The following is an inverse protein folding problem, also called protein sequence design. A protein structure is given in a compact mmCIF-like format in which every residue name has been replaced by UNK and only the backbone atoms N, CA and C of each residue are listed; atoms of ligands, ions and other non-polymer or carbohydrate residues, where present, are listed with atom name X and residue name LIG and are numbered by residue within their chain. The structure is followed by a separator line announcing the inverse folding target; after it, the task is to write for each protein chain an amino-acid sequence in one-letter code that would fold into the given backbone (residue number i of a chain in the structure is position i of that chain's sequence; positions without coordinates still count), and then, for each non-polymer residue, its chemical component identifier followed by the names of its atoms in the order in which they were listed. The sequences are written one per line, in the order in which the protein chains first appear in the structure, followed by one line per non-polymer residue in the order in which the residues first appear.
data_IF_050161381657
#
_entry.id   IF_050161381657
#
_cell.length_a   1.000
_cell.length_b   1.000
_cell.length_c   1.000
_cell.angle_alpha   90.00
_cell.angle_beta   90.00
_cell.angle_gamma   90.00
#
_symmetry.space_group_name_H-M   'P 1'
#
loop_
_entity.id
_entity.type
_entity.pdbx_description
1 polymer ?
#
# COMPACT_ATOMS: atom_id res chain seq x y z
N UNK A 1 -26.83 -42.04 2.76
CA UNK A 1 -27.17 -42.76 2.61
C UNK A 1 -27.93 -42.05 1.33
N UNK A 2 -27.88 -42.51 0.26
CA UNK A 2 -28.25 -42.17 -0.98
C UNK A 2 -27.67 -41.35 -1.97
N UNK A 3 -27.51 -41.71 -2.82
CA UNK A 3 -26.85 -41.11 -4.50
C UNK A 3 -28.43 -40.48 -4.72
N UNK A 4 -27.56 -39.24 -5.85
CA UNK A 4 -28.04 -39.29 -7.00
C UNK A 4 -27.51 -38.68 -8.61
N UNK A 5 -26.79 -39.61 -9.18
CA UNK A 5 -26.32 -38.36 -10.45
C UNK A 5 -27.22 -37.87 -11.52
N UNK A 6 -26.42 -36.95 -11.90
CA UNK A 6 -27.02 -36.30 -12.81
C UNK A 6 -25.97 -35.79 -14.05
N UNK A 7 -25.87 -36.52 -15.62
CA UNK A 7 -24.30 -36.20 -16.29
C UNK A 7 -24.60 -35.56 -17.80
N UNK A 8 -24.54 -34.75 -18.11
CA UNK A 8 -24.43 -34.22 -19.57
C UNK A 8 -23.42 -33.39 -19.92
N UNK A 9 -22.97 -33.96 -20.66
CA UNK A 9 -22.29 -34.31 -21.73
C UNK A 9 -22.20 -33.69 -23.13
N UNK A 10 -20.92 -33.02 -23.64
CA UNK A 10 -20.61 -32.42 -24.83
C UNK A 10 -19.64 -33.18 -25.26
N UNK A 11 -19.43 -33.67 -26.74
CA UNK A 11 -19.18 -34.81 -27.94
C UNK A 11 -17.55 -34.23 -28.16
N UNK A 12 -17.09 -35.08 -27.52
CA UNK A 12 -15.96 -35.63 -28.41
C UNK A 12 -15.94 -36.22 -29.39
N UNK A 13 -15.49 -35.97 -31.26
CA UNK A 13 -15.75 -36.33 -32.41
C UNK A 13 -14.46 -36.11 -32.97
N UNK A 14 -13.84 -37.88 -32.63
CA UNK A 14 -12.34 -38.31 -33.39
C UNK A 14 -12.74 -39.49 -33.93
N UNK A 15 -13.04 -39.77 -35.19
CA UNK A 15 -13.09 -40.97 -35.45
C UNK A 15 -11.93 -41.78 -35.45
N UNK A 16 -12.40 -43.06 -35.32
CA UNK A 16 -10.79 -44.38 -35.72
C UNK A 16 -11.00 -44.45 -36.69
N UNK A 17 -9.77 -45.02 -37.28
CA UNK A 17 -9.14 -46.36 -38.04
C UNK A 17 -8.60 -47.07 -37.08
N UNK A 18 -8.79 -48.46 -37.09
CA UNK A 18 -7.94 -49.43 -35.92
C UNK A 18 -7.80 -50.64 -37.63
N UNK A 19 -6.41 -50.62 -37.67
CA UNK A 19 -5.65 -51.75 -37.76
C UNK A 19 -5.21 -52.78 -36.80
N UNK A 20 -5.98 -54.07 -36.81
CA UNK A 20 -4.81 -55.00 -35.80
C UNK A 20 -4.14 -55.88 -37.00
N UNK A 21 -2.59 -55.54 -36.46
CA UNK A 21 -1.54 -56.68 -37.13
C UNK A 21 -0.35 -56.98 -35.57
N UNK A 22 -0.54 -58.14 -35.15
CA UNK A 22 0.79 -58.79 -34.94
C UNK A 22 1.78 -57.94 -33.77
N UNK A 23 1.33 -58.83 -32.72
CA UNK A 23 3.02 -59.25 -31.77
C UNK A 23 4.24 -59.36 -32.34
N UNK A 24 4.98 -58.92 -32.72
CA UNK A 24 6.05 -59.75 -32.86
C UNK A 24 7.14 -59.34 -32.00
N UNK A 25 7.53 -59.58 -31.09
CA UNK A 25 8.43 -59.40 -30.12
C UNK A 25 10.12 -59.36 -31.04
N UNK A 26 10.34 -58.18 -30.84
CA UNK A 26 11.87 -58.46 -31.08
C UNK A 26 12.84 -56.93 -30.06
N UNK A 27 14.20 -57.67 -29.57
CA UNK A 27 14.69 -57.32 -28.11
C UNK A 27 15.01 -55.95 -28.65
N UNK A 28 15.14 -55.61 -27.40
CA UNK A 28 16.11 -54.14 -26.93
C UNK A 28 16.84 -53.88 -27.77
N UNK A 29 16.48 -51.96 -27.92
CA UNK A 29 17.23 -50.91 -28.29
C UNK A 29 16.49 -49.99 -27.45
N UNK A 30 16.80 -50.20 -26.43
CA UNK A 30 16.77 -48.63 -25.52
C UNK A 30 17.47 -47.32 -25.75
N UNK A 31 17.36 -47.03 -26.75
CA UNK A 31 18.01 -45.47 -27.10
C UNK A 31 16.76 -44.82 -26.32
N UNK A 32 16.53 -44.45 -24.73
CA UNK A 32 16.95 -43.78 -24.36
C UNK A 32 18.15 -42.68 -25.13
N UNK A 33 17.88 -41.81 -25.51
CA UNK A 33 18.15 -40.29 -25.95
C UNK A 33 17.84 -39.76 -24.98
N UNK A 34 18.71 -39.68 -23.67
CA UNK A 34 18.26 -38.55 -22.61
C UNK A 34 18.29 -37.43 -23.53
N UNK A 35 17.64 -36.58 -24.23
CA UNK A 35 18.03 -35.60 -24.89
C UNK A 35 18.53 -34.11 -23.93
N UNK A 36 19.67 -34.42 -23.77
CA UNK A 36 20.49 -33.53 -23.23
C UNK A 36 19.83 -31.65 -23.41
N UNK A 37 19.25 -31.68 -22.45
CA UNK A 37 18.60 -30.37 -22.41
C UNK A 37 19.99 -28.84 -22.80
N UNK A 38 19.94 -28.38 -23.68
CA UNK A 38 20.78 -27.54 -24.32
C UNK A 38 20.65 -26.35 -23.15
N UNK A 39 21.75 -26.16 -22.02
CA UNK A 39 21.74 -25.05 -21.56
C UNK A 39 21.63 -24.22 -22.07
N UNK A 40 22.51 -23.94 -22.87
CA UNK A 40 22.82 -22.61 -23.41
C UNK A 40 21.71 -22.14 -24.27
N UNK A 41 21.18 -22.88 -24.75
CA UNK A 41 19.48 -22.34 -25.50
C UNK A 41 18.98 -21.88 -24.63
N UNK A 42 18.30 -22.63 -23.20
CA UNK A 42 17.91 -22.28 -22.33
C UNK A 42 18.03 -20.99 -21.70
N UNK A 43 19.40 -20.71 -21.91
CA UNK A 43 20.28 -19.60 -20.48
C UNK A 43 19.67 -17.85 -21.86
N UNK A 44 19.86 -18.28 -22.91
CA UNK A 44 19.57 -17.20 -24.12
C UNK A 44 17.99 -17.11 -24.22
N UNK A 45 17.30 -18.39 -23.81
CA UNK A 45 15.98 -17.64 -23.58
C UNK A 45 15.30 -17.05 -22.71
N UNK A 46 16.05 -17.47 -21.30
CA UNK A 46 15.98 -16.77 -20.20
C UNK A 46 16.44 -15.24 -20.09
N UNK A 47 17.59 -14.82 -20.97
CA UNK A 47 17.99 -14.01 -21.10
C UNK A 47 17.16 -12.80 -22.12
N UNK A 48 16.50 -13.44 -23.11
CA UNK A 48 15.62 -12.48 -24.03
C UNK A 48 14.18 -12.29 -23.10
N UNK A 49 13.93 -13.79 -22.39
CA UNK A 49 12.85 -13.35 -21.59
C UNK A 49 12.87 -12.03 -20.49
N UNK A 50 13.66 -12.06 -20.26
CA UNK A 50 14.52 -10.79 -18.81
C UNK A 50 14.26 -9.41 -19.84
N UNK A 51 15.06 -9.44 -20.93
CA UNK A 51 15.17 -8.45 -21.81
C UNK A 51 14.08 -7.80 -21.89
N UNK A 52 12.86 -8.85 -22.57
CA UNK A 52 11.56 -8.51 -23.05
C UNK A 52 10.92 -7.68 -21.94
N UNK A 53 10.50 -8.47 -20.49
CA UNK A 53 9.92 -8.11 -19.25
C UNK A 53 10.48 -6.61 -19.09
N UNK A 54 11.72 -6.67 -19.09
CA UNK A 54 12.40 -4.96 -18.87
C UNK A 54 11.62 -3.84 -19.51
N UNK A 55 12.14 -3.93 -20.82
CA UNK A 55 11.33 -2.91 -21.81
C UNK A 55 9.69 -2.98 -21.70
N UNK A 56 9.18 -4.01 -21.95
CA UNK A 56 7.67 -3.73 -21.56
C UNK A 56 7.08 -3.09 -20.06
N UNK A 57 7.65 -3.47 -19.34
CA UNK A 57 7.78 -2.86 -18.38
C UNK A 57 7.89 -1.43 -17.92
N UNK A 58 9.32 -1.01 -18.49
CA UNK A 58 9.72 0.32 -18.76
C UNK A 58 8.37 0.85 -19.79
N UNK A 59 7.77 0.03 -20.89
CA UNK A 59 7.03 1.10 -21.46
C UNK A 59 5.28 1.33 -20.28
N UNK A 60 4.98 0.26 -19.72
CA UNK A 60 3.78 0.12 -18.95
C UNK A 60 4.07 1.28 -17.81
N UNK A 61 4.95 1.36 -17.37
CA UNK A 61 5.56 2.42 -16.26
C UNK A 61 5.48 3.72 -17.01
N UNK A 62 5.89 4.07 -18.19
CA UNK A 62 5.77 5.24 -18.77
C UNK A 62 4.03 5.62 -18.93
N UNK A 63 3.29 4.50 -19.54
CA UNK A 63 2.00 5.24 -19.81
C UNK A 63 1.39 5.09 -18.66
N UNK A 64 1.45 4.21 -17.36
CA UNK A 64 1.17 4.87 -15.93
C UNK A 64 1.24 6.21 -15.58
N UNK A 65 2.70 6.72 -15.88
CA UNK A 65 3.08 7.80 -15.35
C UNK A 65 2.29 9.17 -16.35
N UNK A 66 2.31 8.91 -17.46
CA UNK A 66 1.88 9.49 -18.88
C UNK A 66 0.11 9.64 -18.46
N UNK A 67 -0.64 8.96 -17.84
CA UNK A 67 -2.12 8.74 -17.18
C UNK A 67 -2.25 9.56 -15.86
N UNK A 68 -0.76 9.97 -15.33
CA UNK A 68 -0.76 10.46 -13.59
C UNK A 68 -0.70 9.25 -12.95
N UNK A 69 -0.70 8.28 -12.99
CA UNK A 69 -0.60 7.39 -12.01
C UNK A 69 0.68 6.60 -11.43
N UNK A 70 1.43 7.88 -11.16
CA UNK A 70 2.55 8.06 -10.59
C UNK A 70 3.20 6.66 -9.29
N UNK A 71 2.20 5.99 -8.74
CA UNK A 71 2.12 4.87 -7.80
C UNK A 71 2.33 3.77 -8.26
N UNK A 72 1.43 3.22 -9.56
CA UNK A 72 1.73 2.18 -10.21
C UNK A 72 2.81 2.36 -11.03
N UNK A 73 3.11 3.55 -11.65
CA UNK A 73 4.55 3.81 -12.16
C UNK A 73 5.82 3.09 -11.74
N UNK A 74 5.78 3.45 -10.64
CA UNK A 74 6.53 3.33 -10.01
C UNK A 74 6.39 2.22 -9.41
N UNK A 75 5.46 1.24 -8.95
CA UNK A 75 5.60 -0.32 -8.66
C UNK A 75 6.07 -1.16 -9.85
N UNK A 76 5.95 -0.67 -11.44
CA UNK A 76 6.15 -1.07 -12.42
C UNK A 76 8.03 -0.80 -12.68
N UNK A 77 8.26 -0.15 -12.02
CA UNK A 77 9.63 0.21 -12.06
C UNK A 77 10.40 -0.18 -11.16
N UNK A 78 10.06 -1.00 -9.48
CA UNK A 78 10.54 -1.64 -8.68
C UNK A 78 10.27 -2.52 -9.10
N UNK A 79 9.45 -2.93 -10.17
CA UNK A 79 9.18 -4.99 -10.38
C UNK A 79 10.61 -5.23 -11.35
N UNK A 80 10.73 -3.88 -11.76
CA UNK A 80 12.13 -4.05 -13.04
C UNK A 80 13.68 -4.60 -11.97
N UNK A 81 13.75 -3.86 -10.89
CA UNK A 81 14.52 -4.07 -10.33
C UNK A 81 14.54 -4.72 -9.00
N UNK A 82 13.95 -5.95 -9.18
CA UNK A 82 13.71 -6.80 -8.77
C UNK A 82 13.95 -8.16 -9.45
N UNK A 83 14.59 -8.23 -10.69
CA UNK A 83 14.66 -8.66 -11.57
C UNK A 83 16.52 -8.20 -11.93
N UNK A 84 16.45 -7.15 -11.91
CA UNK A 84 18.03 -6.56 -11.94
C UNK A 84 17.59 -5.25 -11.62
N UNK A 85 18.70 -5.58 -10.79
CA UNK A 85 19.31 -4.26 -9.11
C UNK A 85 19.96 -3.11 -9.92
N UNK A 86 20.07 -3.05 -11.24
CA UNK A 86 21.05 -2.34 -11.69
C UNK A 86 20.92 -1.88 -13.71
N UNK A 87 19.65 -1.46 -13.40
CA UNK A 87 19.15 -0.99 -14.79
C UNK A 87 19.27 0.74 -15.51
N UNK A 88 20.53 1.58 -15.57
CA UNK A 88 20.65 2.21 -16.18
C UNK A 88 18.68 3.63 -16.24
N UNK A 89 19.05 4.68 -14.68
CA UNK A 89 17.83 5.63 -15.22
C UNK A 89 16.46 5.33 -14.23
N UNK A 90 16.69 3.90 -13.82
CA UNK A 90 15.23 3.51 -13.80
C UNK A 90 15.43 4.04 -11.88
N UNK A 91 16.43 3.73 -11.32
CA UNK A 91 16.24 4.46 -9.61
C UNK A 91 15.90 6.22 -10.09
N UNK A 92 16.66 6.63 -10.82
CA UNK A 92 16.26 7.87 -10.87
C UNK A 92 14.99 8.70 -11.68
N UNK A 93 14.22 7.92 -12.29
CA UNK A 93 12.87 7.85 -12.51
C UNK A 93 11.88 7.37 -11.73
N UNK A 94 12.72 6.53 -10.62
CA UNK A 94 11.82 6.08 -9.69
C UNK A 94 11.79 7.13 -8.09
N UNK A 95 12.95 7.93 -7.86
CA UNK A 95 13.24 9.32 -7.52
C UNK A 95 12.43 10.23 -8.09
N UNK A 96 12.14 10.61 -9.15
CA UNK A 96 11.34 11.95 -9.87
C UNK A 96 10.07 11.54 -9.30
N UNK A 97 9.44 10.05 -9.77
CA UNK A 97 8.18 9.73 -9.10
C UNK A 97 7.65 9.72 -7.88
N UNK A 98 8.87 9.87 -7.20
CA UNK A 98 8.61 9.99 -5.55
C UNK A 98 8.09 11.30 -5.13
N UNK A 99 9.32 11.91 -5.87
CA UNK A 99 9.24 13.81 -5.58
C UNK A 99 7.86 14.41 -6.31
N UNK A 100 7.32 13.58 -7.71
CA UNK A 100 5.77 14.20 -8.16
C UNK A 100 5.13 13.87 -7.27
N UNK A 101 4.99 12.70 -6.81
CA UNK A 101 3.94 11.96 -5.79
C UNK A 101 3.96 12.80 -4.76
N UNK A 102 4.94 13.31 -4.02
CA UNK A 102 5.04 13.99 -2.23
C UNK A 102 4.44 15.93 -2.88
N UNK A 103 4.32 16.20 -4.39
CA UNK A 103 3.64 17.52 -4.82
C UNK A 103 2.51 17.32 -5.32
N UNK A 104 2.32 16.35 -6.06
CA UNK A 104 1.11 16.45 -6.90
C UNK A 104 -0.05 15.61 -5.88
N UNK A 105 0.22 14.43 -5.09
CA UNK A 105 -1.13 14.33 -4.62
C UNK A 105 -0.87 14.71 -3.14
N UNK A 106 -1.77 16.16 -3.06
CA UNK A 106 -1.83 16.87 -2.01
C UNK A 106 -3.28 16.85 -1.80
N UNK A 107 -3.98 17.27 -0.73
CA UNK A 107 -4.89 17.40 -0.11
C UNK A 107 -5.17 18.59 1.29
N UNK A 108 -5.72 19.57 0.98
CA UNK A 108 -6.36 20.96 1.88
C UNK A 108 -7.27 20.09 2.52
N UNK A 109 -7.17 20.64 4.37
CA UNK A 109 -8.70 20.69 4.62
C UNK A 109 -8.16 20.77 6.19
N UNK A 110 -9.54 21.44 6.58
CA UNK A 110 -9.55 22.05 8.11
C UNK A 110 -9.83 21.57 9.67
N UNK A 111 -8.86 21.43 10.29
CA UNK A 111 -9.49 20.80 11.30
C UNK A 111 -9.86 22.28 12.62
N UNK A 112 -11.54 21.90 12.88
CA UNK A 112 -12.48 22.30 13.84
C UNK A 112 -12.14 22.26 15.15
N UNK A 113 -11.41 22.99 16.43
CA UNK A 113 -11.24 23.28 17.08
C UNK A 113 -12.02 22.76 18.29
N UNK A 114 -13.47 23.11 18.16
CA UNK A 114 -14.66 22.60 18.78
C UNK A 114 -14.64 20.69 18.66
N UNK A 115 -13.92 20.53 17.66
CA UNK A 115 -13.84 19.36 18.05
C UNK A 115 -12.92 18.05 17.93
N UNK A 116 -12.60 17.28 19.36
CA UNK A 116 -11.30 16.27 18.68
C UNK A 116 -11.19 15.75 18.06
N UNK A 117 -11.44 15.33 17.20
CA UNK A 117 -11.34 14.82 16.04
C UNK A 117 -11.58 15.20 14.48
N UNK A 118 -10.48 15.21 13.44
CA UNK A 118 -11.40 15.60 12.09
C UNK A 118 -11.45 14.51 11.53
N UNK A 119 -12.48 14.99 10.37
CA UNK A 119 -12.44 13.35 9.25
C UNK A 119 -11.28 12.92 8.92
N UNK A 120 -11.13 11.53 8.61
CA UNK A 120 -10.20 10.94 8.29
C UNK A 120 -9.64 11.49 7.27
N UNK A 121 -8.22 11.43 7.31
CA UNK A 121 -7.49 12.54 6.36
C UNK A 121 -7.39 11.38 5.59
N UNK A 122 -7.01 10.57 5.12
CA UNK A 122 -7.39 9.55 4.27
C UNK A 122 -6.46 7.98 4.78
N UNK A 123 -6.44 7.03 2.99
CA UNK A 123 -5.69 6.01 3.61
C UNK A 123 -4.30 6.15 3.34
N UNK A 124 -3.11 5.41 4.49
CA UNK A 124 -2.16 5.58 4.43
C UNK A 124 -1.72 3.87 4.42
N UNK A 125 -0.09 3.77 3.94
CA UNK A 125 0.22 2.82 3.68
C UNK A 125 1.47 2.39 4.14
N UNK A 126 1.52 0.74 5.06
CA UNK A 126 3.00 1.03 5.76
C UNK A 126 4.21 1.22 4.62
N UNK A 127 5.24 1.79 5.45
CA UNK A 127 5.93 2.43 5.20
C UNK A 127 6.09 3.56 3.99
N UNK A 128 5.22 3.80 3.26
CA UNK A 128 5.09 4.91 2.69
C UNK A 128 4.71 6.05 3.14
N UNK A 129 5.72 7.23 2.79
CA UNK A 129 6.11 8.45 3.66
C UNK A 129 4.65 9.31 3.76
N UNK A 130 3.98 10.09 3.97
CA UNK A 130 3.61 11.55 4.02
C UNK A 130 4.25 12.57 4.46
N UNK A 131 3.75 13.56 4.35
CA UNK A 131 4.17 15.16 4.58
C UNK A 131 2.92 15.86 5.06
N UNK A 132 3.09 16.68 6.25
CA UNK A 132 1.51 17.14 6.69
C UNK A 132 2.51 18.49 6.95
N UNK A 133 1.68 19.52 6.56
CA UNK A 133 2.22 21.16 6.95
C UNK A 133 0.42 21.54 7.56
N UNK A 134 1.06 22.47 8.80
CA UNK A 134 -0.27 22.61 9.17
C UNK A 134 -0.13 24.38 9.53
N UNK A 135 -1.17 24.82 9.61
CA UNK A 135 -1.15 26.52 10.17
C UNK A 135 -2.45 27.19 10.46
N UNK A 136 -2.35 28.19 11.20
CA UNK A 136 -3.17 28.75 11.72
C UNK A 136 -2.73 28.33 13.78
N UNK A 137 -3.78 28.84 14.28
CA UNK A 137 -3.81 29.36 15.53
C UNK A 137 -5.19 29.27 16.18
N UNK A 138 -5.40 28.50 17.32
CA UNK A 138 -6.87 28.52 17.77
C UNK A 138 -7.13 28.44 19.58
N UNK A 139 -8.35 28.89 20.05
CA UNK A 139 -8.50 29.05 21.35
C UNK A 139 -8.40 27.86 22.12
N UNK A 140 -7.75 27.56 23.09
CA UNK A 140 -7.58 26.12 24.09
C UNK A 140 -8.36 26.49 25.05
N UNK A 141 -9.35 26.40 25.20
CA UNK A 141 -10.25 26.71 26.57
C UNK A 141 -10.71 25.53 27.23
N UNK A 142 -10.18 25.45 28.52
CA UNK A 142 -10.76 24.06 29.45
C UNK A 142 -11.38 24.78 30.85
N UNK A 143 -12.50 24.24 30.98
CA UNK A 143 -13.36 23.84 32.43
C UNK A 143 -13.10 22.60 33.11
N UNK A 144 -11.80 22.36 33.28
CA UNK A 144 -12.05 20.87 33.71
C UNK A 144 -11.78 20.43 35.61
N UNK A 145 -12.28 20.31 35.85
CA UNK A 145 -12.11 19.67 37.66
C UNK A 145 -11.40 18.55 37.83
N UNK A 146 -10.00 18.53 38.19
CA UNK A 146 -9.10 17.23 38.10
C UNK A 146 -9.05 17.38 39.71
N UNK A 147 -8.21 16.27 39.95
CA UNK A 147 -7.30 15.57 41.31
C UNK A 147 -5.85 15.81 41.40
N UNK A 148 -5.39 15.29 42.50
CA UNK A 148 -3.98 15.64 42.65
C UNK A 148 -3.04 14.19 41.64
N UNK A 149 -3.73 13.77 41.24
CA UNK A 149 -3.74 12.65 39.79
C UNK A 149 -3.66 13.42 38.46
N UNK A 150 -4.22 14.66 38.40
CA UNK A 150 -3.94 15.29 36.81
C UNK A 150 -5.13 14.65 35.89
N UNK A 151 -5.07 14.81 34.32
CA UNK A 151 -5.86 14.49 33.42
C UNK A 151 -5.53 12.93 33.36
N UNK A 152 -6.54 12.30 32.79
CA UNK A 152 -6.32 11.18 32.24
C UNK A 152 -5.64 11.68 30.68
N UNK A 153 -4.41 10.21 30.07
CA UNK A 153 -3.82 10.27 29.15
C UNK A 153 -3.80 9.07 28.31
N UNK A 154 -4.67 8.54 28.59
CA UNK A 154 -4.30 6.85 28.40
C UNK A 154 -4.69 6.28 27.61
N UNK A 155 -5.93 6.49 26.76
CA UNK A 155 -6.94 6.42 25.68
C UNK A 155 -6.75 7.61 24.64
N UNK A 156 -6.08 7.05 23.74
CA UNK A 156 -5.99 8.22 22.66
C UNK A 156 -7.74 8.45 22.01
N UNK A 157 -8.01 9.40 22.09
CA UNK A 157 -9.01 10.21 21.10
C UNK A 157 -10.24 10.00 21.85
N UNK A 158 -10.10 9.15 23.41
CA UNK A 158 -10.94 9.56 24.10
C UNK A 158 -10.46 10.57 25.56
N UNK A 159 -8.93 10.57 25.33
CA UNK A 159 -8.51 11.36 26.87
C UNK A 159 -7.41 12.33 26.20
N UNK A 160 -6.22 12.84 26.76
CA UNK A 160 -5.22 13.08 26.31
C UNK A 160 -4.42 11.85 25.80
N UNK A 161 -3.64 12.25 24.65
CA UNK A 161 -2.83 10.82 24.08
C UNK A 161 -0.78 11.71 25.12
N UNK A 162 -0.58 10.62 25.71
CA UNK A 162 0.51 10.15 26.63
C UNK A 162 1.76 10.82 25.50
N UNK A 163 2.48 11.79 26.07
CA UNK A 163 3.60 12.08 25.21
C UNK A 163 3.31 13.16 24.21
N UNK A 164 2.12 13.16 24.31
CA UNK A 164 1.54 14.59 22.97
C UNK A 164 1.67 15.41 23.92
N UNK A 165 2.18 17.60 23.99
CA UNK A 165 1.78 18.08 24.21
C UNK A 165 0.15 18.90 24.58
N UNK A 166 -0.54 18.80 25.12
CA UNK A 166 -1.74 19.20 25.42
C UNK A 166 -2.11 20.54 24.78
N UNK A 167 -3.14 20.35 23.68
CA UNK A 167 -3.75 21.48 22.35
C UNK A 167 -2.68 21.41 21.20
N UNK A 168 -1.59 20.57 21.28
CA UNK A 168 -0.61 20.06 20.12
C UNK A 168 -1.59 18.76 18.65
N UNK A 169 -1.59 19.93 17.53
CA UNK A 169 -1.53 18.84 16.42
C UNK A 169 -1.15 17.62 16.30
N UNK A 170 -1.51 16.39 16.21
CA UNK A 170 -1.42 15.04 16.46
C UNK A 170 -2.14 13.94 15.24
N UNK A 171 -1.19 13.32 14.78
CA UNK A 171 -2.04 12.25 13.89
C UNK A 171 -1.96 11.13 14.95
N UNK A 172 -2.66 10.02 14.40
CA UNK A 172 -2.93 8.29 14.70
C UNK A 172 -3.66 7.68 13.38
N UNK A 173 -2.69 6.25 13.68
CA UNK A 173 -3.32 5.36 12.54
C UNK A 173 -4.52 4.82 12.64
N UNK A 174 -5.44 4.40 12.14
CA UNK A 174 -6.52 3.29 12.87
C UNK A 174 -6.42 1.95 11.81
N UNK A 175 -5.47 1.36 11.90
CA UNK A 175 -5.53 -0.40 11.20
C UNK A 175 -6.10 -0.95 11.55
N UNK A 176 -6.07 -1.94 11.00
CA UNK A 176 -7.22 -3.59 11.16
C UNK A 176 -6.46 -4.85 11.66
N UNK A 177 -6.55 -5.21 12.73
CA UNK A 177 -5.98 -6.59 12.85
C UNK A 177 -6.66 -7.40 13.42
N UNK A 178 -6.74 -8.50 12.74
CA UNK A 178 -7.71 -9.56 12.82
C UNK A 178 -9.20 -9.35 13.13
N UNK A 179 -9.54 -8.24 12.38
CA UNK A 179 -11.07 -8.11 12.30
C UNK A 179 -11.39 -6.93 13.17
N UNK A 180 -10.14 -6.46 13.98
CA UNK A 180 -10.61 -5.66 15.33
C UNK A 180 -9.97 -4.03 14.96
N UNK A 181 -10.76 -3.18 14.73
CA UNK A 181 -9.92 -1.83 14.81
C UNK A 181 -9.01 -1.80 15.89
N UNK A 182 -7.38 -1.12 15.25
CA UNK A 182 -6.57 -1.07 16.39
C UNK A 182 -6.18 0.45 16.36
N UNK A 183 -5.72 1.10 17.57
CA UNK A 183 -5.15 2.23 17.56
C UNK A 183 -3.65 2.44 17.47
N UNK A 184 -2.85 3.06 16.78
CA UNK A 184 -1.50 3.08 16.68
C UNK A 184 -1.29 4.08 16.98
N UNK A 185 0.41 4.25 17.59
CA UNK A 185 0.37 5.53 18.15
C UNK A 185 1.00 6.41 17.56
N UNK A 186 0.29 7.50 19.16
CA UNK A 186 0.04 8.78 18.42
C UNK A 186 1.42 9.65 17.74
N UNK A 187 1.67 10.48 16.82
CA UNK A 187 2.54 11.39 16.62
C UNK A 187 2.32 12.72 16.99
N UNK A 188 3.34 13.55 17.15
CA UNK A 188 3.14 14.86 17.01
C UNK A 188 3.45 15.78 15.84
N UNK A 189 2.49 16.35 15.65
CA UNK A 189 2.69 17.06 13.84
C UNK A 189 3.16 18.23 13.51
N UNK A 190 2.24 19.36 14.58
CA UNK A 190 3.09 20.72 15.02
C UNK A 190 2.93 21.32 13.41
N UNK A 191 3.56 22.40 13.24
CA UNK A 191 3.75 23.04 11.98
C UNK A 191 4.16 22.44 10.71
N UNK A 192 5.00 21.20 10.54
CA UNK A 192 5.43 20.17 9.58
C UNK A 192 5.64 19.39 10.39
N UNK A 193 5.04 17.67 9.57
CA UNK A 193 5.86 16.56 9.51
C UNK A 193 5.96 15.73 8.68
N UNK A 194 6.64 14.46 8.48
CA UNK A 194 7.14 13.44 7.78
C UNK A 194 6.81 11.88 8.73
N UNK A 195 6.24 11.63 8.17
CA UNK A 195 5.34 10.57 8.86
C UNK A 195 5.50 9.51 8.02
N UNK A 196 5.89 7.94 8.57
CA UNK A 196 6.00 7.42 7.91
C UNK A 196 5.29 6.05 8.86
N UNK A 197 3.98 5.47 8.01
CA UNK A 197 3.18 4.46 8.56
C UNK A 197 4.04 2.79 9.25
N UNK A 198 3.31 2.54 10.11
CA UNK A 198 4.03 1.33 10.77
C UNK A 198 2.97 0.01 10.22
N UNK A 199 1.72 0.57 10.22
CA UNK A 199 0.75 -0.40 9.38
C UNK A 199 -0.02 0.02 8.45
N UNK A 200 -0.64 -0.27 7.86
CA UNK A 200 -1.92 0.16 6.65
C UNK A 200 -2.98 0.85 7.36
N UNK A 201 -3.77 1.47 7.00
CA UNK A 201 -5.01 2.37 8.04
C UNK A 201 -5.97 3.39 7.58
N UNK A 202 -6.38 4.15 8.35
CA UNK A 202 -6.77 5.40 8.16
C UNK A 202 -6.30 6.21 9.27
N UNK A 203 -5.97 7.20 8.34
CA UNK A 203 -4.60 8.56 9.05
C UNK A 203 -5.74 9.38 9.60
N UNK A 204 -5.63 9.79 10.91
CA UNK A 204 -6.93 10.68 11.60
C UNK A 204 -6.02 11.63 12.12
N UNK A 205 -6.42 13.14 11.72
CA UNK A 205 -5.74 13.89 12.11
C UNK A 205 -6.34 15.06 13.30
N UNK A 206 -6.10 15.08 14.57
CA UNK A 206 -6.82 16.14 15.15
C UNK A 206 -5.86 16.82 16.38
N UNK A 207 -6.77 17.60 17.51
CA UNK A 207 -5.78 18.01 18.66
C UNK A 207 -6.00 17.36 19.89
N UNK A 208 -5.14 17.12 20.45
CA UNK A 208 -4.63 16.79 21.80
C UNK A 208 -5.11 17.17 22.93
N UNK A 209 -6.87 17.34 22.72
CA UNK A 209 -7.18 18.27 24.08
C UNK A 209 -7.94 17.26 24.49
N UNK A 210 -8.04 17.63 26.17
CA UNK A 210 -9.17 16.52 26.88
C UNK A 210 -10.78 16.36 26.88
N UNK A 211 -11.12 15.94 27.22
CA UNK A 211 -12.79 15.52 27.55
C UNK A 211 -13.45 16.87 27.93
N UNK A 212 -14.33 17.12 27.61
CA UNK A 212 -14.71 18.60 27.78
C UNK A 212 -14.26 19.74 27.60
N UNK A 213 -13.52 20.14 27.05
CA UNK A 213 -12.90 21.06 26.48
C UNK A 213 -13.70 21.89 25.64
N UNK A 214 -13.61 23.37 25.46
CA UNK A 214 -14.77 24.45 24.46
C UNK A 214 -13.74 24.93 24.35
N UNK A 215 -12.67 24.78 23.39
CA UNK A 215 -11.71 25.34 22.25
C UNK A 215 -12.38 25.67 21.12
N UNK A 216 -12.33 26.83 20.40
CA UNK A 216 -12.68 27.06 19.38
C UNK A 216 -11.85 27.46 18.11
N UNK A 217 -12.11 27.55 16.88
CA UNK A 217 -11.05 28.65 15.84
C UNK A 217 -10.61 26.85 15.06
N UNK A 218 -9.46 27.20 14.15
CA UNK A 218 -9.49 26.47 12.81
C UNK A 218 -8.11 26.21 12.08
N UNK A 219 -7.34 25.11 12.18
CA UNK A 219 -6.08 25.08 11.90
C UNK A 219 -6.47 24.19 10.05
N UNK A 220 -5.53 25.04 9.54
CA UNK A 220 -5.69 24.88 7.83
C UNK A 220 -4.26 23.59 8.15
N UNK A 221 -5.12 22.12 7.64
CA UNK A 221 -3.76 21.44 7.29
C UNK A 221 -3.66 20.75 5.93
N UNK A 222 -2.50 21.00 5.54
CA UNK A 222 -2.00 20.38 3.73
C UNK A 222 -1.60 19.24 4.27
N UNK A 223 -2.06 17.75 3.31
CA UNK A 223 -1.83 16.22 3.55
C UNK A 223 -0.97 16.38 2.28
N UNK A 224 0.08 15.55 1.99
CA UNK A 224 0.51 15.05 0.38
C UNK A 224 1.62 13.72 0.40
N UNK A 225 1.97 13.04 -0.60
CA UNK A 225 2.50 12.08 -0.49
C UNK A 225 1.70 10.90 -0.64
N UNK A 226 1.89 9.44 0.04
CA UNK A 226 1.60 8.30 -0.71
C UNK A 226 -0.05 8.21 0.18
N UNK A 227 -0.86 9.13 0.14
CA UNK A 227 -2.26 8.98 0.71
C UNK A 227 -3.59 8.88 0.15
N UNK A 228 -4.33 7.72 -0.11
CA UNK A 228 -5.52 7.86 -0.80
C UNK A 228 -7.00 8.66 -0.34
N UNK A 229 -7.60 9.36 -0.81
CA UNK A 229 -8.72 9.96 -0.21
C UNK A 229 -10.19 8.98 -1.21
N UNK A 230 -10.98 8.79 -0.26
CA UNK A 230 -12.31 8.24 -1.07
C UNK A 230 -13.22 9.58 -1.76
#
# INVERSE_FOLDING_TARGET
MFKYRNNRGIQSLIVGALFVAGIVVQPVNAQTSGKKVNTKQLNIQADKLRDSFIRQSADIAKKYSDAGDYEKSREMLESILSIKKDVPGVKAMIKQLNEKLMTSNSADFEIDASRNWSTPAGFVAKGKMVRIQSTGAYDFVTDIKTSVKGLPDSTPMKELAAGIPAGALMGIVISQEKGKRKLGKPFTIGEKAEYVPKDDGILMIGLNLPAGHRSTGKIKVRISGYIRRN
#
